data_IF_333217433061
#
_entry.id   IF_333217433061
#
_cell.length_a   1.000
_cell.length_b   1.000
_cell.length_c   1.000
_cell.angle_alpha   90.00
_cell.angle_beta   90.00
_cell.angle_gamma   90.00
#
_symmetry.space_group_name_H-M   'P 1'
#
loop_
_entity.id
_entity.type
_entity.pdbx_description
1 polymer ?
#
# COMPACT_ATOMS: atom_id res chain seq x y z
N UNK A 1 -5.25 -0.52 26.07
CA UNK A 1 -5.19 -0.21 24.23
C UNK A 1 -5.77 0.77 23.93
N UNK A 2 -5.37 1.80 22.99
CA UNK A 2 -6.03 3.13 22.72
C UNK A 2 -7.22 2.10 21.01
N UNK A 3 -8.13 3.11 21.08
CA UNK A 3 -8.85 2.81 20.14
C UNK A 3 -8.64 3.42 18.91
N UNK A 4 -8.39 2.82 17.88
CA UNK A 4 -8.48 4.13 16.58
C UNK A 4 -9.43 3.31 15.92
N UNK A 5 -9.26 4.34 14.87
CA UNK A 5 -10.58 4.81 13.37
C UNK A 5 -10.68 3.63 13.01
N UNK A 6 -9.31 3.28 12.38
CA UNK A 6 -8.77 1.60 11.52
C UNK A 6 -8.81 0.71 12.24
N UNK A 7 -9.41 0.01 13.40
CA UNK A 7 -9.46 -1.28 14.28
C UNK A 7 -9.83 -1.67 13.09
N UNK A 8 -11.32 -1.75 12.87
CA UNK A 8 -11.86 -2.76 12.29
C UNK A 8 -10.68 -3.46 10.74
N UNK A 9 -10.47 -2.30 9.94
CA UNK A 9 -9.50 -2.95 8.83
C UNK A 9 -8.19 -3.37 9.30
N UNK A 10 -7.79 -3.36 10.34
CA UNK A 10 -6.71 -4.11 11.05
C UNK A 10 -6.89 -5.27 11.30
N UNK A 11 -7.87 -5.70 12.40
CA UNK A 11 -8.48 -6.61 12.64
C UNK A 11 -8.69 -7.60 11.23
N UNK A 12 -9.24 -7.03 9.71
CA UNK A 12 -9.28 -7.28 8.82
C UNK A 12 -8.16 -8.30 8.56
N UNK A 13 -7.47 -7.37 8.27
CA UNK A 13 -5.97 -7.82 7.56
C UNK A 13 -5.30 -9.29 8.24
N UNK A 14 -5.39 -8.66 9.77
CA UNK A 14 -4.66 -10.04 10.29
C UNK A 14 -5.81 -10.94 10.24
N UNK A 15 -7.26 -10.75 10.39
CA UNK A 15 -7.56 -12.78 10.04
C UNK A 15 -7.30 -13.06 8.60
N UNK A 16 -7.13 -12.20 7.86
CA UNK A 16 -6.63 -12.38 6.40
C UNK A 16 -5.06 -13.53 6.53
N UNK A 17 -4.33 -12.63 7.01
CA UNK A 17 -2.85 -13.45 7.24
C UNK A 17 -2.89 -14.47 8.08
N UNK A 18 -4.17 -14.41 9.33
CA UNK A 18 -3.72 -15.98 9.96
C UNK A 18 -4.38 -16.87 9.02
N UNK A 19 -5.38 -16.74 8.40
CA UNK A 19 -6.01 -17.75 7.46
C UNK A 19 -5.21 -18.06 6.53
N UNK A 20 -3.81 -17.59 6.19
CA UNK A 20 -2.89 -18.24 5.12
C UNK A 20 -1.83 -19.07 5.88
N UNK A 21 -1.63 -18.96 7.25
CA UNK A 21 -0.38 -19.27 8.23
C UNK A 21 -0.78 -20.86 8.34
N UNK A 22 -2.00 -21.76 7.95
CA UNK A 22 -1.93 -23.20 8.06
C UNK A 22 -0.67 -24.03 7.04
N UNK A 23 -0.97 -23.02 5.86
CA UNK A 23 0.33 -23.44 5.03
C UNK A 23 1.96 -23.69 5.71
N UNK A 24 2.13 -22.86 6.95
CA UNK A 24 3.42 -22.72 7.46
C UNK A 24 3.41 -23.92 8.77
N UNK A 25 2.72 -24.70 8.80
CA UNK A 25 2.22 -25.81 9.83
C UNK A 25 1.89 -27.12 9.17
N UNK A 26 2.63 -28.27 9.15
CA UNK A 26 2.22 -29.78 8.78
C UNK A 26 1.24 -30.31 9.30
N UNK A 27 0.92 -29.49 10.83
CA UNK A 27 -0.43 -30.48 11.34
C UNK A 27 -1.33 -29.64 11.50
N UNK A 28 -1.77 -28.21 10.89
CA UNK A 28 -2.92 -27.38 10.50
C UNK A 28 -3.49 -27.36 9.39
N UNK A 29 -4.44 -28.18 9.44
CA UNK A 29 -5.16 -27.98 7.98
C UNK A 29 -5.74 -26.72 7.42
N UNK A 30 -6.42 -26.53 8.32
CA UNK A 30 -6.98 -25.71 8.00
C UNK A 30 -7.52 -24.40 9.95
N UNK A 31 -8.15 -23.02 9.60
CA UNK A 31 -8.46 -22.09 10.62
C UNK A 31 -10.12 -21.43 10.51
N UNK A 32 -10.77 -21.35 11.70
CA UNK A 32 -11.88 -21.01 11.60
C UNK A 32 -11.60 -19.17 12.08
N UNK A 33 -12.29 -18.20 11.82
CA UNK A 33 -12.10 -16.75 12.33
C UNK A 33 -13.43 -16.30 12.57
N UNK A 34 -13.69 -15.36 13.84
CA UNK A 34 -14.96 -14.46 13.85
C UNK A 34 -14.33 -13.31 14.46
N UNK A 35 -14.61 -12.04 13.79
CA UNK A 35 -14.02 -11.11 14.20
C UNK A 35 -15.06 -10.41 14.27
N UNK A 36 -15.39 -9.28 15.55
CA UNK A 36 -16.48 -8.83 16.16
C UNK A 36 -15.94 -7.08 16.48
N UNK A 37 -16.38 -6.27 16.41
CA UNK A 37 -16.44 -5.02 16.91
C UNK A 37 -17.35 -4.96 18.31
N UNK A 38 -16.68 -4.16 19.58
CA UNK A 38 -17.57 -3.82 20.53
C UNK A 38 -16.78 -3.44 21.64
N UNK A 39 -17.57 -2.82 23.05
CA UNK A 39 -16.50 -2.73 24.61
C UNK A 39 -16.46 -3.65 24.73
N UNK A 40 -15.16 -3.90 25.09
CA UNK A 40 -14.09 -5.09 26.31
C UNK A 40 -14.17 -4.49 27.01
N UNK A 41 -13.87 -5.46 28.30
CA UNK A 41 -13.19 -5.06 29.45
C UNK A 41 -11.56 -6.21 29.15
N UNK A 42 -10.35 -5.23 28.76
CA UNK A 42 -9.03 -5.89 29.23
C UNK A 42 -8.57 -5.99 30.48
N UNK A 43 -8.16 -6.84 30.78
CA UNK A 43 -7.31 -6.86 32.65
C UNK A 43 -6.53 -7.85 33.17
N UNK A 44 -6.33 -8.22 34.30
CA UNK A 44 -5.51 -9.59 34.85
C UNK A 44 -7.28 -9.74 35.47
N UNK A 45 -7.83 -11.07 35.32
CA UNK A 45 -8.59 -11.66 36.10
C UNK A 45 -7.85 -12.91 36.69
N UNK A 46 -8.30 -13.21 37.33
CA UNK A 46 -8.27 -14.62 38.73
C UNK A 46 -8.45 -14.64 40.07
N UNK A 47 -7.71 -15.54 40.49
CA UNK A 47 -7.31 -15.35 42.20
C UNK A 47 -6.25 -15.36 42.77
N UNK A 48 -5.95 -15.66 43.75
CA UNK A 48 -4.41 -15.65 44.36
C UNK A 48 -3.80 -16.42 44.19
N UNK A 49 -3.79 -17.04 43.53
CA UNK A 49 -2.71 -18.27 42.65
C UNK A 49 -2.93 -18.49 41.50
N UNK A 50 -3.62 -17.72 40.44
CA UNK A 50 -3.47 -17.81 39.45
C UNK A 50 -4.12 -16.41 38.44
N UNK A 51 -3.16 -15.88 38.21
CA UNK A 51 -4.09 -14.53 37.07
C UNK A 51 -3.44 -14.42 35.81
N UNK A 52 -4.79 -14.65 34.81
CA UNK A 52 -4.80 -14.80 33.53
C UNK A 52 -4.74 -13.02 33.06
N UNK A 53 -4.24 -12.63 31.95
CA UNK A 53 -4.71 -11.70 31.44
C UNK A 53 -5.65 -11.95 30.31
N UNK A 54 -6.76 -11.25 30.12
CA UNK A 54 -7.62 -11.68 28.99
C UNK A 54 -8.29 -10.40 28.82
N UNK A 55 -9.69 -10.47 28.19
CA UNK A 55 -10.65 -9.84 28.09
C UNK A 55 -12.07 -10.56 27.79
N UNK A 56 -13.05 -9.52 28.32
CA UNK A 56 -14.16 -10.14 28.70
C UNK A 56 -15.04 -9.28 28.08
N UNK A 57 -16.57 -9.37 27.91
CA UNK A 57 -17.12 -8.85 26.84
C UNK A 57 -18.35 -9.44 25.97
N UNK A 58 -19.19 -9.18 25.77
CA UNK A 58 -20.58 -9.73 25.48
C UNK A 58 -19.79 -9.18 23.36
N UNK A 59 -18.79 -8.39 23.48
CA UNK A 59 -18.62 -8.46 21.67
C UNK A 59 -17.20 -9.61 21.68
N UNK A 60 -16.51 -9.37 22.65
CA UNK A 60 -15.87 -11.17 22.57
C UNK A 60 -16.49 -12.50 22.42
N UNK A 61 -17.66 -12.61 23.14
CA UNK A 61 -18.98 -13.52 22.84
C UNK A 61 -19.41 -13.80 21.49
N UNK A 62 -19.68 -12.66 20.88
CA UNK A 62 -20.18 -13.14 19.69
C UNK A 62 -19.12 -12.95 18.78
N UNK A 63 -17.77 -13.06 18.67
CA UNK A 63 -16.40 -13.22 17.72
C UNK A 63 -16.10 -14.95 17.82
N UNK A 64 -16.28 -15.42 19.17
CA UNK A 64 -15.87 -16.51 19.11
C UNK A 64 -17.46 -17.87 18.77
N UNK A 65 -18.67 -17.05 18.68
CA UNK A 65 -19.69 -17.60 18.00
C UNK A 65 -19.94 -17.75 16.39
N UNK A 66 -19.40 -16.28 15.84
CA UNK A 66 -18.98 -16.41 14.21
C UNK A 66 -17.85 -17.35 14.03
N UNK A 67 -16.98 -17.66 14.80
CA UNK A 67 -15.63 -18.42 14.87
C UNK A 67 -16.28 -19.91 14.66
N UNK A 68 -16.99 -20.29 15.64
CA UNK A 68 -17.89 -21.56 15.92
C UNK A 68 -18.67 -21.76 14.80
N UNK A 69 -19.57 -21.01 13.61
CA UNK A 69 -20.18 -21.00 12.82
C UNK A 69 -19.51 -20.96 11.84
N UNK A 70 -18.50 -20.78 11.18
CA UNK A 70 -17.58 -20.74 10.30
C UNK A 70 -17.21 -21.85 9.54
N UNK A 71 -17.17 -21.81 8.60
CA UNK A 71 -16.42 -23.43 7.88
C UNK A 71 -14.74 -23.21 8.04
N UNK A 72 -14.21 -24.42 7.39
CA UNK A 72 -12.59 -24.77 7.46
C UNK A 72 -12.48 -23.38 6.35
N UNK A 73 -10.69 -22.36 6.87
CA UNK A 73 -10.70 -21.54 6.10
C UNK A 73 -11.75 -20.03 6.09
N UNK A 74 -12.77 -20.02 6.70
CA UNK A 74 -14.25 -18.68 6.52
C UNK A 74 -13.38 -18.41 7.48
N UNK A 75 -13.91 -16.64 7.41
CA UNK A 75 -13.49 -15.10 8.60
C UNK A 75 -15.64 -15.10 8.24
N UNK A 76 -15.51 -14.83 9.48
CA UNK A 76 -16.82 -14.65 9.48
C UNK A 76 -17.05 -13.11 10.44
N UNK A 77 -17.78 -12.54 9.75
CA UNK A 77 -17.87 -11.07 10.48
C UNK A 77 -20.23 -10.10 10.46
N UNK A 78 -19.94 -9.48 11.39
CA UNK A 78 -21.14 -9.02 11.23
C UNK A 78 -21.26 -8.19 10.00
N UNK A 79 -22.58 -8.26 9.57
CA UNK A 79 -22.74 -7.52 8.34
C UNK A 79 -22.43 -5.73 8.36
N UNK A 80 -23.31 -5.55 9.88
CA UNK A 80 -23.17 -3.72 10.23
C UNK A 80 -21.45 -3.50 10.18
N UNK A 81 -20.35 -4.23 10.49
CA UNK A 81 -19.10 -3.39 9.89
C UNK A 81 -18.62 -3.37 8.80
N UNK A 82 -19.52 -3.90 7.99
CA UNK A 82 -19.03 -3.74 6.08
C UNK A 82 -18.76 -2.51 5.73
N UNK A 83 -20.02 -1.89 6.27
CA UNK A 83 -20.12 -0.06 5.47
C UNK A 83 -18.40 0.49 5.98
N UNK A 84 -18.38 0.11 7.09
CA UNK A 84 -16.81 1.08 7.37
C UNK A 84 -15.64 0.75 6.62
N UNK A 85 -15.82 -0.50 5.49
CA UNK A 85 -14.15 -1.05 5.28
C UNK A 85 -15.06 -1.81 3.86
N UNK A 86 -16.40 -1.91 3.67
CA UNK A 86 -16.04 -1.89 1.96
C UNK A 86 -15.33 -1.50 0.77
N UNK A 87 -15.27 -0.39 0.97
CA UNK A 87 -13.88 0.02 0.22
C UNK A 87 -12.71 -0.87 -0.02
N UNK A 88 -12.01 -1.49 1.20
CA UNK A 88 -11.02 -2.25 1.35
C UNK A 88 -10.80 -3.66 1.51
N UNK A 89 -12.21 -4.21 1.49
CA UNK A 89 -12.45 -5.48 1.65
C UNK A 89 -13.72 -6.23 0.77
N UNK A 90 -13.51 -7.28 0.22
CA UNK A 90 -14.40 -8.09 0.00
C UNK A 90 -15.54 -8.88 0.76
N UNK A 91 -16.86 -8.81 0.78
CA UNK A 91 -17.35 -9.81 1.33
C UNK A 91 -18.45 -10.62 0.39
N UNK A 92 -18.59 -11.76 1.07
CA UNK A 92 -19.91 -12.37 0.49
C UNK A 92 -20.88 -12.27 1.56
N UNK A 93 -22.38 -11.94 1.35
CA UNK A 93 -23.35 -12.09 2.31
C UNK A 93 -23.60 -13.21 2.25
N UNK A 94 -23.97 -13.84 3.70
CA UNK A 94 -24.28 -15.05 4.22
C UNK A 94 -25.69 -15.03 4.81
N UNK A 95 -26.55 -13.54 4.83
CA UNK A 95 -27.54 -13.31 5.05
C UNK A 95 -27.99 -13.76 6.97
N UNK A 96 -29.29 -13.80 7.32
CA UNK A 96 -29.10 -13.94 8.89
C UNK A 96 -28.96 -15.30 9.35
N UNK A 97 -28.13 -15.11 10.59
CA UNK A 97 -27.57 -16.66 10.96
C UNK A 97 -28.27 -16.24 12.29
N UNK A 98 -28.88 -17.50 13.28
CA UNK A 98 -29.21 -17.46 14.65
C UNK A 98 -28.34 -17.95 15.24
N UNK A 99 -27.56 -17.41 16.38
CA UNK A 99 -26.72 -18.11 17.49
C UNK A 99 -27.02 -18.23 18.75
N UNK A 100 -26.85 -19.45 19.32
CA UNK A 100 -27.24 -19.84 20.69
C UNK A 100 -26.57 -18.46 21.52
N UNK A 101 -27.62 -18.22 22.36
CA UNK A 101 -27.94 -16.84 23.44
C UNK A 101 -27.36 -15.65 22.71
N UNK A 102 -27.73 -15.45 21.51
CA UNK A 102 -27.95 -14.07 20.82
C UNK A 102 -29.61 -13.92 20.91
N UNK A 103 -30.24 -12.39 20.99
CA UNK A 103 -31.72 -12.22 21.39
C UNK A 103 -32.33 -11.95 19.79
N UNK A 104 -31.69 -12.27 18.94
CA UNK A 104 -32.53 -12.45 17.71
C UNK A 104 -31.16 -13.00 16.26
N UNK A 105 -31.59 -13.21 15.15
CA UNK A 105 -30.72 -13.79 13.99
C UNK A 105 -30.14 -12.48 13.62
N UNK A 106 -28.55 -12.67 13.45
CA UNK A 106 -28.17 -11.51 13.32
C UNK A 106 -27.63 -11.97 11.75
N UNK A 107 -27.40 -10.75 10.83
CA UNK A 107 -26.37 -10.42 9.58
C UNK A 107 -25.03 -10.54 9.84
N UNK A 108 -24.69 -11.91 8.75
CA UNK A 108 -23.19 -11.95 9.04
C UNK A 108 -23.21 -12.35 7.49
N UNK A 109 -21.62 -11.70 7.08
CA UNK A 109 -21.33 -11.98 5.53
C UNK A 109 -19.23 -13.02 6.25
N UNK A 110 -18.83 -13.30 4.93
CA UNK A 110 -17.29 -14.17 5.01
C UNK A 110 -16.89 -13.43 4.36
N UNK A 111 -15.82 -13.07 4.82
CA UNK A 111 -14.71 -12.07 4.53
C UNK A 111 -13.86 -12.93 3.08
N UNK A 112 -13.60 -12.31 1.92
CA UNK A 112 -13.24 -13.04 0.80
C UNK A 112 -11.77 -13.09 0.79
N UNK A 113 -11.41 -11.39 0.50
CA UNK A 113 -10.06 -11.25 0.42
C UNK A 113 -10.29 -9.22 0.67
N UNK A 114 -9.10 -9.03 0.58
CA UNK A 114 -9.19 -7.50 1.07
C UNK A 114 -8.59 -7.29 -0.92
N UNK A 115 -9.63 -6.10 -1.32
CA UNK A 115 -9.46 -5.49 -2.73
C UNK A 115 -8.18 -4.82 -2.47
N UNK A 116 -7.59 -5.69 -3.82
CA UNK A 116 -6.37 -4.94 -3.95
C UNK A 116 -6.93 -3.08 -4.66
N UNK A 117 -5.78 -2.34 -3.69
CA UNK A 117 -5.87 -1.21 -3.82
C UNK A 117 -5.94 -0.55 -5.23
N UNK A 118 -6.01 -1.45 -6.13
CA UNK A 118 -5.49 -0.99 -7.74
C UNK A 118 -7.09 -0.70 -8.82
N UNK A 119 -8.33 -1.23 -7.87
CA UNK A 119 -9.85 -1.30 -8.96
C UNK A 119 -10.18 0.37 -8.36
N UNK A 120 -9.81 0.65 -7.21
CA UNK A 120 -10.46 0.98 -6.86
C UNK A 120 -9.61 3.24 -7.11
N UNK A 121 -8.22 2.70 -6.39
CA UNK A 121 -7.23 4.11 -7.43
C UNK A 121 -7.63 4.48 -8.63
N UNK A 122 -7.93 3.47 -9.28
CA UNK A 122 -8.28 3.64 -10.31
C UNK A 122 -9.27 3.81 -10.86
N UNK A 123 -10.81 3.70 -10.23
CA UNK A 123 -12.12 3.84 -10.60
C UNK A 123 -12.26 5.81 -10.22
N UNK A 124 -11.74 5.52 -8.63
CA UNK A 124 -12.04 7.09 -7.96
C UNK A 124 -11.59 8.27 -8.66
N UNK A 125 -10.44 7.55 -9.30
CA UNK A 125 -9.47 8.72 -10.27
C UNK A 125 -9.70 8.30 -11.85
N UNK A 126 -10.68 7.37 -12.38
CA UNK A 126 -11.04 7.95 -13.90
C UNK A 126 -12.89 8.42 -14.21
N UNK A 127 -13.25 8.40 -12.89
CA UNK A 127 -14.91 8.90 -12.50
C UNK A 127 -14.96 10.91 -12.58
N UNK A 128 -14.27 11.22 -12.67
CA UNK A 128 -14.37 12.38 -12.39
C UNK A 128 -13.66 13.28 -13.97
N UNK A 129 -14.51 13.15 -15.00
CA UNK A 129 -14.24 14.34 -15.91
C UNK A 129 -13.44 15.50 -15.90
N UNK A 130 -12.85 15.85 -14.25
CA UNK A 130 -12.56 16.84 -13.96
C UNK A 130 -10.89 16.98 -13.29
N UNK A 131 -9.84 17.63 -14.27
CA UNK A 131 -8.55 17.67 -13.92
C UNK A 131 -8.28 18.14 -12.54
N UNK A 132 -6.87 17.78 -11.90
CA UNK A 132 -6.82 18.04 -10.41
C UNK A 132 -6.91 20.08 -10.44
N UNK A 133 -7.64 20.29 -9.89
CA UNK A 133 -7.91 21.47 -9.36
C UNK A 133 -6.64 22.39 -8.79
N UNK A 134 -6.47 22.92 -9.38
CA UNK A 134 -5.01 24.09 -8.95
C UNK A 134 -3.75 23.44 -9.56
N UNK A 135 -2.56 23.85 -8.44
CA UNK A 135 -1.51 22.88 -8.42
C UNK A 135 -0.61 23.22 -9.64
N UNK A 136 -0.82 24.47 -10.16
CA UNK A 136 -0.58 24.57 -11.76
C UNK A 136 1.41 24.37 -11.56
N UNK A 137 1.82 24.93 -10.81
CA UNK A 137 3.11 25.06 -10.43
C UNK A 137 3.32 23.77 -10.07
N UNK A 138 3.16 23.23 -9.45
CA UNK A 138 3.80 21.52 -8.77
C UNK A 138 3.54 20.83 -10.60
N UNK A 139 2.20 20.76 -11.07
CA UNK A 139 2.13 20.15 -12.31
C UNK A 139 2.89 20.61 -13.64
N UNK A 140 3.39 21.54 -13.34
CA UNK A 140 4.27 22.20 -14.32
C UNK A 140 6.29 21.62 -14.30
N UNK A 141 6.42 21.33 -12.83
CA UNK A 141 7.00 20.56 -12.27
C UNK A 141 7.26 19.20 -12.81
N UNK A 142 5.87 18.24 -12.92
CA UNK A 142 5.73 16.55 -12.92
C UNK A 142 6.19 16.86 -14.62
N UNK A 143 5.47 17.76 -15.48
CA UNK A 143 6.02 17.92 -16.69
C UNK A 143 7.38 17.72 -17.46
N UNK A 144 7.83 19.05 -16.50
CA UNK A 144 9.65 19.14 -16.57
C UNK A 144 10.46 17.70 -16.49
N UNK A 145 9.74 17.25 -15.41
CA UNK A 145 10.98 15.88 -15.07
C UNK A 145 10.34 14.71 -15.84
N UNK A 146 9.17 14.31 -16.35
CA UNK A 146 9.38 13.53 -17.48
C UNK A 146 9.80 14.31 -18.69
N UNK A 147 10.02 15.32 -19.21
CA UNK A 147 10.47 15.06 -20.36
C UNK A 147 12.34 15.35 -20.37
N UNK A 148 12.57 15.42 -18.82
CA UNK A 148 14.12 15.37 -18.36
C UNK A 148 13.93 13.54 -18.88
N UNK A 149 13.52 12.86 -18.09
CA UNK A 149 13.13 11.45 -18.11
C UNK A 149 13.30 11.14 -19.86
N UNK A 150 12.47 11.42 -20.28
CA UNK A 150 12.17 11.62 -21.68
C UNK A 150 13.66 11.25 -22.57
N UNK A 151 14.03 12.65 -22.01
CA UNK A 151 15.93 12.53 -22.87
C UNK A 151 16.89 11.76 -22.15
N UNK A 152 16.53 10.69 -21.27
CA UNK A 152 17.47 9.65 -20.89
C UNK A 152 18.50 10.73 -19.54
N UNK A 153 17.40 11.45 -19.17
CA UNK A 153 17.80 12.12 -17.71
C UNK A 153 17.28 11.76 -16.42
N UNK A 154 17.83 11.20 -15.46
CA UNK A 154 16.96 10.47 -14.66
C UNK A 154 17.38 11.80 -13.27
N UNK A 155 15.77 11.39 -12.19
CA UNK A 155 15.69 12.46 -11.08
C UNK A 155 15.09 11.85 -9.93
N UNK A 156 14.75 12.72 -9.16
CA UNK A 156 14.53 12.60 -7.75
C UNK A 156 13.45 13.22 -7.33
N UNK A 157 11.80 12.88 -7.17
CA UNK A 157 10.77 14.03 -6.87
C UNK A 157 10.25 13.42 -5.80
N UNK A 158 10.66 14.98 -4.79
CA UNK A 158 9.99 14.19 -2.82
C UNK A 158 9.41 15.17 -2.84
N UNK A 159 7.61 14.89 -2.66
CA UNK A 159 6.67 15.50 -2.70
C UNK A 159 6.03 15.19 -1.38
N UNK A 160 6.37 16.25 -0.61
CA UNK A 160 5.88 16.37 0.99
C UNK A 160 4.33 16.98 1.31
N UNK A 161 3.89 16.77 2.00
CA UNK A 161 2.91 17.63 2.54
C UNK A 161 1.98 16.36 3.47
N UNK A 162 1.11 17.42 4.50
CA UNK A 162 0.06 16.95 5.40
C UNK A 162 -0.28 15.58 5.00
N UNK A 163 -1.05 14.40 5.57
CA UNK A 163 -2.64 13.96 5.17
C UNK A 163 -3.54 14.54 4.72
N UNK A 164 -4.10 14.46 3.08
CA UNK A 164 -5.50 15.08 2.63
C UNK A 164 -4.95 15.84 1.87
N UNK A 165 -3.52 16.32 1.81
CA UNK A 165 -2.85 17.55 0.93
C UNK A 165 -3.09 17.39 -0.74
N UNK A 166 -3.37 15.87 -1.14
CA UNK A 166 -3.52 16.20 -2.01
C UNK A 166 -1.99 15.00 -3.00
N UNK A 167 -1.52 14.84 -2.35
CA UNK A 167 -0.30 14.44 -2.62
C UNK A 167 -0.32 12.90 -3.50
N UNK A 168 -1.22 12.60 -3.40
CA UNK A 168 -1.69 11.05 -4.14
C UNK A 168 -2.65 11.51 -5.38
N UNK A 169 -2.81 12.34 -5.65
CA UNK A 169 -3.68 13.19 -6.81
C UNK A 169 -2.68 13.33 -7.66
N UNK A 170 -1.94 14.09 -7.50
CA UNK A 170 -0.59 14.70 -8.39
C UNK A 170 0.41 13.21 -8.38
N UNK A 171 0.65 12.15 -7.68
CA UNK A 171 1.42 10.75 -7.92
C UNK A 171 0.62 10.30 -8.98
N UNK A 172 -0.57 10.20 -8.31
CA UNK A 172 -1.74 9.77 -9.72
C UNK A 172 -1.42 10.29 -10.94
N UNK A 173 -1.58 11.38 -11.54
CA UNK A 173 -1.43 12.27 -12.79
C UNK A 173 -0.32 12.44 -13.46
N UNK A 174 0.95 12.07 -12.30
CA UNK A 174 2.33 12.36 -12.74
C UNK A 174 2.07 10.62 -13.83
N UNK A 175 2.02 9.41 -12.92
CA UNK A 175 1.62 8.17 -13.36
C UNK A 175 0.97 8.04 -14.73
N UNK A 176 -0.07 8.66 -14.88
CA UNK A 176 -1.11 8.67 -15.47
C UNK A 176 -0.27 9.66 -16.83
N UNK A 177 0.76 10.87 -16.80
CA UNK A 177 1.02 11.16 -17.53
C UNK A 177 2.42 10.46 -18.30
N UNK A 178 2.73 9.91 -17.49
CA UNK A 178 4.17 9.34 -17.46
C UNK A 178 3.73 7.56 -18.48
N UNK A 179 2.72 6.81 -18.38
CA UNK A 179 1.98 5.69 -18.88
C UNK A 179 1.70 6.40 -20.42
N UNK A 180 0.70 7.77 -20.39
CA UNK A 180 0.62 7.93 -21.77
C UNK A 180 1.72 8.25 -22.76
N UNK A 181 3.10 8.22 -21.86
CA UNK A 181 4.50 8.94 -22.80
C UNK A 181 5.11 7.40 -23.11
N UNK A 182 4.58 6.17 -22.47
CA UNK A 182 5.23 4.80 -23.13
C UNK A 182 6.28 4.22 -21.56
N UNK A 183 5.96 5.09 -20.90
CA UNK A 183 7.12 4.89 -19.66
C UNK A 183 6.60 3.67 -18.59
N UNK A 184 7.61 2.93 -18.42
CA UNK A 184 6.97 1.81 -17.38
C UNK A 184 6.89 2.81 -15.97
N UNK A 185 5.75 2.25 -15.02
CA UNK A 185 5.68 3.08 -13.70
C UNK A 185 5.01 1.94 -12.93
N UNK A 186 6.07 1.70 -12.06
CA UNK A 186 6.02 1.13 -10.69
C UNK A 186 5.71 1.77 -8.89
N UNK A 187 4.56 0.78 -8.65
CA UNK A 187 4.39 1.63 -7.20
C UNK A 187 4.48 0.63 -6.68
N UNK A 188 5.19 1.34 -5.27
CA UNK A 188 4.74 0.49 -3.67
C UNK A 188 4.08 1.68 -2.62
N UNK A 189 3.30 1.58 -1.55
CA UNK A 189 3.02 1.92 -0.66
C UNK A 189 3.58 1.93 0.76
N UNK A 190 4.03 2.03 1.39
CA UNK A 190 4.04 2.50 2.80
C UNK A 190 3.04 1.81 3.71
N UNK A 191 3.25 1.29 4.61
CA UNK A 191 2.05 0.87 5.42
C UNK A 191 2.55 1.25 6.91
N UNK A 192 2.06 1.48 7.84
CA UNK A 192 2.22 1.54 9.57
C UNK A 192 2.41 0.71 10.35
N UNK A 193 1.67 -0.44 9.34
CA UNK A 193 1.79 -1.60 10.71
C UNK A 193 3.06 -2.40 9.93
N UNK A 194 3.29 -2.38 8.79
CA UNK A 194 4.16 -3.27 8.04
C UNK A 194 5.41 -2.56 8.30
N UNK A 195 5.89 -1.20 8.76
CA UNK A 195 7.10 -0.18 8.76
C UNK A 195 8.12 -1.24 9.26
N UNK A 196 8.18 -2.06 10.18
CA UNK A 196 9.52 -2.94 10.71
C UNK A 196 9.34 -4.26 9.39
N UNK A 197 8.55 -4.68 9.09
CA UNK A 197 8.86 -5.49 7.74
C UNK A 197 9.76 -5.05 6.34
N UNK A 198 10.97 -6.09 6.35
CA UNK A 198 11.99 -5.48 5.64
C UNK A 198 11.56 -5.70 4.03
N UNK A 199 11.79 -4.82 3.00
CA UNK A 199 11.40 -4.36 1.98
C UNK A 199 10.25 -4.63 1.65
N UNK A 200 9.15 -3.95 2.79
CA UNK A 200 7.52 -4.78 2.39
C UNK A 200 6.67 -3.28 1.12
N UNK A 201 7.40 -2.41 1.32
CA UNK A 201 6.98 -1.34 -0.01
C UNK A 201 7.48 -1.93 -1.17
N UNK A 202 8.49 -2.34 -1.48
CA UNK A 202 9.27 -2.79 -1.96
C UNK A 202 8.83 -4.28 -2.85
N UNK A 203 7.88 -5.22 -2.53
CA UNK A 203 7.39 -6.37 -2.39
C UNK A 203 6.48 -6.44 -4.02
N UNK A 204 6.13 -5.30 -4.00
CA UNK A 204 4.51 -5.09 -5.23
C UNK A 204 5.77 -4.37 -6.30
N UNK A 205 6.71 -3.91 -6.19
CA UNK A 205 7.29 -3.05 -7.40
C UNK A 205 8.24 -4.23 -7.99
N UNK A 206 8.98 -5.04 -6.81
CA UNK A 206 9.46 -5.93 -7.50
C UNK A 206 8.27 -7.38 -8.69
N UNK A 207 7.43 -7.65 -7.74
CA UNK A 207 6.60 -8.82 -8.18
C UNK A 207 6.43 -7.99 -9.61
N UNK A 208 5.73 -6.85 -9.85
CA UNK A 208 5.72 -5.99 -10.91
C UNK A 208 6.77 -5.94 -11.83
N UNK A 209 8.08 -5.87 -11.68
CA UNK A 209 9.05 -5.40 -12.58
C UNK A 209 9.33 -7.11 -13.12
N UNK A 210 9.00 -8.16 -12.52
CA UNK A 210 9.07 -9.85 -12.94
C UNK A 210 7.76 -10.05 -13.71
N UNK A 211 6.49 -9.55 -13.80
CA UNK A 211 5.29 -10.23 -14.38
C UNK A 211 5.18 -8.84 -15.55
N UNK A 212 6.08 -8.03 -15.97
CA UNK A 212 5.67 -7.36 -16.95
C UNK A 212 5.78 -7.79 -18.26
N UNK A 213 6.99 -8.50 -18.37
CA UNK A 213 6.72 -9.50 -19.66
C UNK A 213 6.05 -10.16 -20.32
N UNK A 214 5.17 -10.11 -21.60
CA UNK A 214 4.66 -11.05 -22.44
C UNK A 214 4.24 -11.85 -22.08
N UNK A 215 4.28 -12.87 -21.00
CA UNK A 215 4.51 -14.09 -20.56
C UNK A 215 3.01 -14.58 -20.16
N UNK A 216 2.44 -13.02 -20.24
CA UNK A 216 0.48 -13.78 -20.19
C UNK A 216 -0.16 -14.13 -21.62
N UNK A 217 1.03 -15.20 -22.44
CA UNK A 217 0.43 -15.78 -23.28
C UNK A 217 0.56 -17.25 -23.24
N UNK A 218 1.20 -17.62 -22.04
CA UNK A 218 1.16 -19.01 -21.27
C UNK A 218 1.21 -18.81 -19.74
N UNK A 219 -0.43 -19.72 -19.65
CA UNK A 219 -0.90 -20.06 -19.00
C UNK A 219 -0.38 -21.56 -18.30
N UNK A 220 0.13 -20.94 -17.07
CA UNK A 220 0.75 -22.42 -16.31
C UNK A 220 1.95 -22.12 -15.62
N UNK A 221 3.11 -20.93 -15.97
CA UNK A 221 4.79 -20.70 -15.49
C UNK A 221 4.64 -19.87 -14.12
N UNK A 222 4.90 -21.04 -13.26
CA UNK A 222 4.89 -20.39 -12.00
C UNK A 222 5.90 -19.54 -11.82
N UNK A 223 6.09 -19.02 -10.54
CA UNK A 223 7.14 -17.66 -10.38
C UNK A 223 8.10 -17.52 -10.44
N UNK A 224 8.71 -18.78 -10.31
CA UNK A 224 10.47 -19.44 -9.54
C UNK A 224 11.07 -19.76 -10.95
N UNK A 225 9.83 -20.32 -12.34
CA UNK A 225 10.24 -19.82 -13.44
C UNK A 225 10.45 -18.71 -14.25
N UNK A 226 9.44 -17.71 -14.37
CA UNK A 226 9.39 -16.33 -14.43
C UNK A 226 10.71 -15.75 -13.93
N UNK A 227 10.87 -15.65 -12.71
CA UNK A 227 12.44 -15.20 -11.94
C UNK A 227 13.54 -15.71 -12.60
N UNK A 228 13.74 -17.01 -12.62
CA UNK A 228 15.07 -17.76 -13.22
C UNK A 228 15.44 -17.43 -15.05
N UNK A 229 14.31 -17.07 -15.37
CA UNK A 229 14.27 -16.58 -17.00
C UNK A 229 14.74 -15.47 -16.90
N UNK A 230 13.89 -14.61 -15.82
CA UNK A 230 14.48 -12.77 -16.30
C UNK A 230 15.57 -12.92 -15.86
N UNK A 231 16.15 -13.31 -14.76
CA UNK A 231 17.61 -13.42 -14.13
C UNK A 231 18.97 -13.96 -14.98
N UNK A 232 18.96 -15.29 -16.00
CA UNK A 232 19.38 -15.55 -16.87
C UNK A 232 19.11 -14.76 -18.03
N UNK A 233 18.46 -14.24 -18.68
CA UNK A 233 18.19 -12.78 -19.31
C UNK A 233 19.26 -11.29 -18.63
N UNK A 234 19.37 -11.19 -17.89
CA UNK A 234 20.27 -10.12 -17.16
C UNK A 234 21.44 -10.67 -17.37
N UNK A 235 21.95 -11.57 -16.53
CA UNK A 235 23.37 -12.11 -16.27
C UNK A 235 22.77 -14.00 -15.75
N UNK A 236 23.71 -15.06 -16.15
CA UNK A 236 23.32 -15.98 -16.10
C UNK A 236 23.93 -16.46 -14.65
N UNK A 237 25.10 -15.68 -13.99
CA UNK A 237 25.21 -15.69 -12.80
C UNK A 237 24.64 -15.23 -11.51
N UNK A 238 23.29 -14.33 -11.78
CA UNK A 238 22.65 -13.57 -10.93
C UNK A 238 21.14 -15.07 -10.61
N UNK A 239 21.32 -16.18 -11.40
CA UNK A 239 20.10 -17.24 -11.12
C UNK A 239 20.96 -17.89 -9.83
N UNK A 240 21.92 -17.49 -9.50
CA UNK A 240 22.94 -18.40 -8.39
C UNK A 240 22.04 -17.44 -6.94
N UNK A 241 22.14 -16.45 -6.94
CA UNK A 241 21.41 -15.66 -6.48
C UNK A 241 19.68 -15.58 -5.78
N UNK A 242 19.04 -16.20 -6.91
CA UNK A 242 17.77 -16.63 -6.64
C UNK A 242 17.36 -16.49 -5.29
N UNK A 243 17.42 -17.64 -4.27
CA UNK A 243 17.42 -18.06 -3.37
C UNK A 243 17.43 -16.54 -2.20
N UNK A 244 18.03 -15.35 -2.64
CA UNK A 244 17.91 -14.05 -1.98
C UNK A 244 16.44 -13.69 -1.97
N UNK A 245 15.79 -13.75 -3.13
CA UNK A 245 14.46 -13.30 -3.57
C UNK A 245 13.24 -13.92 -2.28
N UNK A 246 13.56 -14.93 -2.03
CA UNK A 246 12.63 -15.69 -1.09
C UNK A 246 12.26 -14.91 0.31
N UNK A 247 12.88 -13.61 0.46
CA UNK A 247 12.83 -12.72 1.50
C UNK A 247 11.98 -11.70 0.92
N UNK A 248 11.66 -11.45 -0.23
CA UNK A 248 10.83 -9.89 -0.93
C UNK A 248 9.74 -10.73 -1.93
N UNK A 249 10.17 -11.97 -2.17
CA UNK A 249 9.18 -12.51 -2.79
C UNK A 249 8.15 -13.77 -2.46
N UNK A 250 6.93 -13.97 -2.88
CA UNK A 250 6.21 -15.29 -2.65
C UNK A 250 6.92 -16.54 -3.47
N UNK A 251 8.28 -16.98 -3.38
CA UNK A 251 9.19 -18.11 -3.87
C UNK A 251 9.47 -18.87 -2.77
N UNK A 252 10.33 -20.05 -3.07
CA UNK A 252 10.89 -20.86 -2.75
C UNK A 252 11.73 -21.46 -3.51
N UNK A 253 13.08 -20.82 -3.45
CA UNK A 253 14.14 -21.43 -3.98
C UNK A 253 15.71 -22.26 -3.29
N UNK A 254 15.99 -23.13 -3.66
CA UNK A 254 16.31 -23.86 -2.18
C UNK A 254 18.21 -23.19 -2.35
N UNK A 255 18.62 -22.73 -1.06
CA UNK A 255 19.72 -22.16 -0.25
C UNK A 255 21.27 -22.95 -1.46
N UNK A 256 21.86 -22.41 -1.65
CA UNK A 256 23.13 -22.93 -2.20
C UNK A 256 23.97 -22.51 -1.54
N UNK A 257 25.34 -23.20 -1.91
CA UNK A 257 26.44 -23.29 -1.29
C UNK A 257 26.68 -21.34 -0.93
N UNK A 258 26.80 -20.79 -1.97
CA UNK A 258 26.98 -19.27 -1.92
C UNK A 258 26.57 -18.66 -1.02
N UNK A 259 25.01 -18.77 -1.01
CA UNK A 259 24.04 -17.77 -0.07
C UNK A 259 23.87 -18.22 1.25
N UNK A 260 24.33 -19.14 1.59
CA UNK A 260 24.58 -20.10 2.64
C UNK A 260 25.98 -19.59 3.31
N UNK A 261 26.75 -19.05 2.49
CA UNK A 261 28.08 -18.52 3.52
C UNK A 261 27.93 -17.17 3.61
N UNK A 262 26.92 -16.49 3.20
CA UNK A 262 26.57 -14.90 3.64
C UNK A 262 26.46 -14.68 4.77
N UNK A 263 27.21 -13.75 5.20
CA UNK A 263 26.35 -13.15 6.49
C UNK A 263 25.21 -12.47 5.70
N UNK A 264 24.61 -11.82 7.27
CA UNK A 264 23.25 -10.73 7.12
C UNK A 264 23.44 -10.23 6.31
N UNK A 265 24.27 -8.84 6.59
CA UNK A 265 25.08 -7.44 5.52
C UNK A 265 25.07 -7.97 4.23
N UNK A 266 26.28 -8.92 4.42
CA UNK A 266 26.57 -9.49 2.88
C UNK A 266 25.05 -10.08 1.77
N UNK A 267 24.01 -10.90 2.67
CA UNK A 267 23.13 -10.58 2.31
C UNK A 267 21.94 -9.75 1.63
N UNK A 268 22.12 -8.75 2.34
CA UNK A 268 21.29 -8.31 2.37
C UNK A 268 21.82 -7.06 1.25
N UNK A 269 22.81 -6.90 0.90
CA UNK A 269 23.92 -6.10 0.03
C UNK A 269 23.91 -6.88 -1.25
N UNK A 270 24.23 -8.04 -1.54
CA UNK A 270 23.89 -8.86 -2.26
C UNK A 270 22.15 -8.90 -3.07
N UNK A 271 21.31 -8.81 -2.30
CA UNK A 271 19.94 -8.64 -2.39
C UNK A 271 19.89 -7.32 -3.22
N UNK A 272 20.04 -6.47 -2.62
CA UNK A 272 20.05 -4.70 -3.27
C UNK A 272 20.62 -4.49 -4.15
N UNK A 273 21.60 -5.40 -4.92
CA UNK A 273 22.25 -4.99 -5.93
C UNK A 273 21.21 -6.12 -6.96
N UNK A 274 20.83 -7.23 -6.64
CA UNK A 274 19.84 -7.94 -7.76
C UNK A 274 18.66 -7.40 -7.95
N UNK A 275 17.89 -6.43 -7.09
CA UNK A 275 17.00 -6.11 -7.10
C UNK A 275 16.97 -4.83 -7.99
N UNK A 276 18.48 -4.25 -7.55
CA UNK A 276 18.55 -2.83 -8.77
C UNK A 276 19.01 -3.53 -10.40
N UNK A 277 19.65 -4.33 -10.37
CA UNK A 277 19.49 -5.02 -11.99
C UNK A 277 18.55 -5.68 -12.35
N UNK A 278 17.55 -5.95 -11.89
CA UNK A 278 16.18 -6.48 -12.32
C UNK A 278 15.30 -5.50 -12.76
N UNK A 279 15.65 -4.03 -11.63
CA UNK A 279 14.76 -2.95 -12.27
C UNK A 279 15.86 -2.03 -13.60
N UNK A 280 17.37 -1.85 -13.42
CA UNK A 280 17.98 -1.61 -14.34
C UNK A 280 17.42 -1.80 -16.19
N UNK A 281 16.92 -3.65 -15.65
CA UNK A 281 17.10 -4.27 -17.20
C UNK A 281 15.81 -3.68 -17.37
N UNK A 282 14.70 -3.34 -16.35
CA UNK A 282 13.33 -2.61 -17.31
C UNK A 282 13.75 -1.30 -17.75
N UNK A 283 14.54 -0.94 -17.17
CA UNK A 283 14.61 0.77 -16.99
C UNK A 283 15.47 1.00 -18.84
N UNK A 284 15.77 -0.20 -19.04
CA UNK A 284 16.89 -0.27 -20.32
C UNK A 284 15.53 -0.63 -21.74
N UNK A 285 14.53 -1.29 -21.41
CA UNK A 285 13.18 -1.60 -21.94
C UNK A 285 12.62 -0.14 -22.32
N UNK A 286 12.32 0.48 -21.29
CA UNK A 286 11.39 1.88 -21.40
C UNK A 286 12.04 3.07 -20.29
N UNK A 287 11.89 4.12 -20.34
CA UNK A 287 12.49 5.30 -19.10
C UNK A 287 11.20 4.54 -18.01
N UNK A 288 11.92 4.58 -17.01
CA UNK A 288 11.07 3.77 -15.46
C UNK A 288 10.72 5.06 -14.65
N UNK A 289 9.59 4.94 -13.99
CA UNK A 289 9.22 5.84 -12.54
C UNK A 289 8.86 4.86 -11.85
N UNK A 290 9.45 4.74 -11.09
CA UNK A 290 9.01 4.33 -9.22
C UNK A 290 8.68 5.26 -8.43
N UNK A 291 7.38 4.84 -7.63
CA UNK A 291 6.49 5.58 -7.02
C UNK A 291 6.91 4.87 -5.57
N UNK A 292 7.49 5.67 -4.73
CA UNK A 292 6.90 5.04 -2.98
C UNK A 292 6.54 6.32 -2.39
N UNK A 293 4.96 5.58 -2.59
CA UNK A 293 4.05 6.34 -1.72
C UNK A 293 3.88 6.28 -0.09
N UNK A 294 3.41 7.44 0.95
CA UNK A 294 3.70 6.84 1.80
C UNK A 294 4.84 6.73 2.51
N UNK A 295 6.22 7.28 2.03
CA UNK A 295 7.68 6.85 2.52
C UNK A 295 7.75 7.67 3.72
N UNK A 296 6.85 7.79 4.82
CA UNK A 296 6.95 7.87 6.27
C UNK A 296 7.22 7.02 6.89
N UNK A 297 6.72 5.72 6.07
CA UNK A 297 6.08 4.07 6.94
C UNK A 297 7.36 2.77 6.38
N UNK A 298 8.07 3.65 5.34
CA UNK A 298 9.75 2.61 4.61
C UNK A 298 10.46 2.06 6.24
N UNK A 299 10.37 0.71 5.71
CA UNK A 299 11.79 0.62 7.11
C UNK A 299 13.56 0.93 6.58
N UNK A 300 14.15 0.60 7.18
CA UNK A 300 15.73 0.74 6.66
C UNK A 300 16.12 0.18 5.97
N UNK A 301 15.57 -0.75 5.33
CA UNK A 301 15.89 -1.63 4.13
C UNK A 301 15.89 -0.98 2.82
N UNK A 302 14.35 -0.89 2.51
CA UNK A 302 13.77 0.02 1.80
C UNK A 302 14.45 0.90 1.78
N UNK A 303 14.65 1.86 2.38
CA UNK A 303 15.42 3.26 2.62
C UNK A 303 16.39 2.97 1.66
N UNK A 304 17.44 2.22 2.19
CA UNK A 304 18.90 1.51 1.79
C UNK A 304 18.78 0.97 0.41
N UNK A 305 17.69 0.17 0.04
CA UNK A 305 17.04 0.35 -1.49
C UNK A 305 16.63 1.12 -2.58
N UNK A 306 16.22 2.23 -2.03
CA UNK A 306 15.76 2.86 -2.60
C UNK A 306 17.29 3.98 -2.98
N UNK A 307 18.13 4.56 -1.98
CA UNK A 307 19.24 5.06 -2.36
C UNK A 307 20.09 4.90 -3.35
N UNK A 308 20.42 2.91 -3.76
CA UNK A 308 20.59 2.06 -4.43
C UNK A 308 19.76 2.06 -5.81
N UNK A 309 19.11 2.07 -5.61
CA UNK A 309 18.49 2.23 -7.18
C UNK A 309 18.29 3.72 -7.46
N UNK A 310 18.06 4.61 -7.16
CA UNK A 310 18.12 6.04 -7.37
C UNK A 310 19.67 6.29 -7.90
N UNK A 311 20.71 5.68 -7.68
CA UNK A 311 22.15 5.89 -8.22
C UNK A 311 22.61 4.89 -9.24
N UNK A 312 22.07 3.77 -9.18
CA UNK A 312 22.54 2.37 -10.35
C UNK A 312 21.45 2.23 -11.51
N UNK A 313 20.09 2.75 -11.23
CA UNK A 313 19.24 2.49 -12.48
C UNK A 313 18.92 3.81 -13.23
N UNK A 314 19.14 3.52 -14.35
CA UNK A 314 18.96 4.80 -15.56
C UNK A 314 17.84 3.93 -16.96
N UNK A 315 17.32 4.72 -17.48
CA UNK A 315 17.27 6.37 -16.75
C UNK A 315 15.54 5.84 -16.01
N UNK A 316 15.52 6.72 -14.93
CA UNK A 316 15.03 6.88 -13.83
C UNK A 316 13.79 7.77 -13.35
N UNK A 317 12.93 8.16 -12.75
CA UNK A 317 12.24 9.18 -12.37
C UNK A 317 11.79 8.15 -10.76
N UNK A 318 12.47 8.56 -9.96
CA UNK A 318 12.60 7.96 -8.38
C UNK A 318 11.31 9.05 -7.37
N UNK A 319 10.16 8.80 -7.26
CA UNK A 319 8.99 9.41 -6.73
C UNK A 319 9.06 8.92 -5.28
N UNK A 320 8.81 10.09 -4.28
CA UNK A 320 8.79 10.00 -3.05
C UNK A 320 7.87 10.53 -2.71
N UNK A 321 6.29 10.41 -1.99
CA UNK A 321 5.50 10.85 -1.36
C UNK A 321 5.36 10.62 0.52
N UNK A 322 5.37 11.61 1.05
CA UNK A 322 5.48 11.88 2.49
C UNK A 322 4.66 12.69 3.35
N UNK A 323 4.69 12.15 4.33
CA UNK A 323 4.34 13.21 5.16
C UNK A 323 5.77 13.80 5.91
N UNK A 324 5.78 15.47 5.99
CA UNK A 324 6.97 15.53 6.88
C UNK A 324 7.71 14.54 8.01
N UNK A 325 8.40 14.51 8.19
CA UNK A 325 9.42 14.26 9.15
C UNK A 325 9.65 14.85 10.37
N UNK A 326 9.23 14.50 11.62
CA UNK A 326 9.79 15.49 12.91
C UNK A 326 11.38 14.68 13.12
N UNK A 327 12.03 13.26 12.48
CA UNK A 327 13.72 13.14 12.50
C UNK A 327 13.41 12.30 10.82
N UNK A 328 14.12 12.85 10.34
CA UNK A 328 14.08 12.33 9.02
C UNK A 328 15.14 11.30 8.53
N UNK A 329 14.55 10.19 8.14
CA UNK A 329 15.74 8.95 7.78
C UNK A 329 17.10 9.13 7.19
N UNK A 330 18.41 9.30 7.29
CA UNK A 330 19.54 9.40 6.77
C UNK A 330 19.57 9.16 5.47
N UNK A 331 19.15 7.84 4.95
CA UNK A 331 19.21 7.67 3.16
C UNK A 331 17.88 8.91 2.41
N UNK A 332 16.42 9.36 3.47
CA UNK A 332 16.33 10.31 2.53
C UNK A 332 16.48 12.01 2.95
N UNK A 333 17.30 12.05 4.08
CA UNK A 333 18.41 13.08 4.31
C UNK A 333 19.51 13.03 2.32
N UNK A 334 20.01 11.96 2.36
CA UNK A 334 21.29 12.08 1.42
C UNK A 334 20.28 12.17 0.45
N UNK A 335 19.33 11.78 -0.24
CA UNK A 335 18.23 11.86 -1.67
C UNK A 335 17.93 12.86 -1.64
N UNK A 336 17.04 13.82 -0.60
CA UNK A 336 17.10 14.92 -0.74
C UNK A 336 17.87 16.03 -1.16
N UNK A 337 19.06 15.64 -0.93
CA UNK A 337 20.54 16.44 -1.15
C UNK A 337 21.21 16.55 -2.20
N UNK A 338 20.59 15.28 -3.49
CA UNK A 338 20.79 14.74 -4.35
C UNK A 338 20.85 15.98 -5.47
N UNK A 339 21.69 16.43 -6.32
CA UNK A 339 21.60 18.05 -7.39
C UNK A 339 20.09 17.70 -8.21
N UNK A 340 19.92 16.12 -8.02
CA UNK A 340 19.01 15.47 -9.17
C UNK A 340 17.38 15.53 -8.96
N UNK A 341 17.77 15.78 -7.45
CA UNK A 341 16.18 15.90 -6.65
C UNK A 341 15.51 17.29 -6.51
N UNK A 342 14.34 17.22 -6.95
CA UNK A 342 13.08 18.50 -6.63
C UNK A 342 12.66 17.95 -5.49
N UNK A 343 11.72 18.60 -4.41
CA UNK A 343 10.79 18.77 -3.47
C UNK A 343 10.28 19.66 -3.94
N UNK A 344 8.37 19.16 -3.76
CA UNK A 344 7.18 19.82 -3.66
C UNK A 344 6.90 19.62 -2.34
N UNK A 345 6.85 20.90 -1.51
CA UNK A 345 6.08 20.94 -0.39
C UNK A 345 5.04 21.44 -0.47
N UNK A 346 3.27 20.36 -0.31
CA UNK A 346 2.47 20.84 -0.95
C UNK A 346 2.03 21.99 0.44
N UNK A 347 1.04 23.15 -0.25
CA UNK A 347 0.23 24.38 0.89
C UNK A 347 -0.83 23.89 0.69
N UNK A 348 -1.50 24.43 1.86
CA UNK A 348 -3.01 24.24 1.74
C UNK A 348 -3.65 25.27 0.52
N UNK A 349 -4.35 24.35 0.08
CA UNK A 349 -5.57 25.58 -1.25
C UNK A 349 -5.95 26.38 -1.13
N UNK A 350 -5.94 27.55 -2.44
CA UNK A 350 -6.60 28.52 -1.83
C UNK A 350 -8.45 28.61 -1.70
N UNK A 351 -9.16 29.65 -1.07
CA UNK A 351 -10.49 29.67 -1.21
C UNK A 351 -11.12 29.25 -1.96
N UNK A 352 -10.46 29.93 -3.31
CA UNK A 352 -11.33 29.49 -4.90
C UNK A 352 -10.83 28.64 -5.19
N UNK A 353 -9.78 27.24 -4.94
CA UNK A 353 -9.73 26.38 -5.49
C UNK A 353 -10.30 25.06 -4.56
N UNK A 354 -10.79 25.26 -3.58
CA UNK A 354 -11.56 24.73 -2.33
C UNK A 354 -12.65 24.56 -3.16
N UNK A 355 -13.28 26.08 -3.37
CA UNK A 355 -14.77 25.45 -3.50
C UNK A 355 -14.60 25.23 -5.16
N UNK A 356 -13.72 25.21 -5.90
CA UNK A 356 -13.55 24.88 -6.97
C UNK A 356 -13.41 23.08 -6.68
N UNK A 357 -13.04 22.60 -6.08
CA UNK A 357 -13.17 21.16 -6.07
C UNK A 357 -14.27 21.03 -5.69
N UNK A 358 -14.89 21.12 -4.68
CA UNK A 358 -16.42 21.09 -3.77
C UNK A 358 -17.21 20.96 -5.19
N UNK A 359 -17.37 22.31 -6.10
CA UNK A 359 -18.73 22.20 -7.21
C UNK A 359 -18.35 21.28 -7.88
N UNK A 360 -17.17 20.94 -8.58
CA UNK A 360 -16.68 20.00 -9.36
C UNK A 360 -16.96 18.17 -8.90
N UNK A 361 -16.79 18.16 -7.42
CA UNK A 361 -17.31 16.95 -6.67
C UNK A 361 -19.14 16.80 -6.96
N UNK A 362 -19.56 18.30 -6.80
CA UNK A 362 -21.29 18.13 -6.54
C UNK A 362 -21.74 18.09 -8.13
N UNK A 363 -20.68 17.98 -9.18
CA UNK A 363 -20.92 18.38 -10.83
C UNK A 363 -22.12 19.43 -11.04
N UNK A 364 -21.50 20.27 -10.08
CA UNK A 364 -22.48 21.94 -10.22
C UNK A 364 -21.45 23.00 -10.88
N UNK A 365 -22.09 23.93 -11.67
CA UNK A 365 -21.45 25.07 -11.58
C UNK A 365 -20.41 26.04 -11.04
N UNK A 366 -21.84 26.51 -10.02
CA UNK A 366 -21.73 27.55 -8.54
C UNK A 366 -22.03 26.60 -7.57
N UNK A 367 -21.63 26.90 -6.73
CA UNK A 367 -22.15 26.53 -4.89
C UNK A 367 -23.13 27.67 -4.53
N UNK A 368 -24.10 27.76 -3.80
CA UNK A 368 -25.04 28.81 -3.02
C UNK A 368 -24.13 29.41 -2.04
N UNK A 369 -24.18 30.60 -1.82
CA UNK A 369 -23.27 31.39 -0.75
C UNK A 369 -23.05 31.05 0.36
N UNK A 370 -24.17 30.79 0.90
CA UNK A 370 -24.33 29.84 2.23
C UNK A 370 -23.10 28.48 2.81
N UNK A 371 -23.62 27.88 1.12
CA UNK A 371 -23.13 26.44 1.21
C UNK A 371 -21.41 26.98 1.15
N UNK A 372 -21.03 27.93 0.06
CA UNK A 372 -19.56 27.83 0.06
C UNK A 372 -18.89 28.90 0.78
N UNK A 373 -19.51 29.54 1.88
CA UNK A 373 -18.85 30.14 3.30
C UNK A 373 -18.92 29.01 4.01
N UNK A 374 -19.72 27.99 4.28
CA UNK A 374 -19.46 26.68 5.38
C UNK A 374 -18.20 25.98 4.72
N UNK A 375 -18.26 25.64 3.44
CA UNK A 375 -17.37 25.18 3.13
C UNK A 375 -15.96 25.36 3.43
N UNK A 376 -15.66 27.07 3.15
CA UNK A 376 -14.63 27.76 3.17
C UNK A 376 -14.00 28.09 4.60
N UNK A 377 -15.15 28.06 5.50
CA UNK A 377 -14.97 27.73 6.93
C UNK A 377 -14.45 27.07 7.46
N UNK A 378 -14.96 25.48 7.41
CA UNK A 378 -14.35 24.14 7.92
C UNK A 378 -13.27 23.47 7.20
N UNK A 379 -13.28 23.77 5.64
CA UNK A 379 -12.19 22.85 5.03
C UNK A 379 -10.77 23.71 5.33
N UNK A 380 -10.54 25.23 5.67
CA UNK A 380 -9.75 25.46 6.29
C UNK A 380 -8.67 25.78 5.02
N UNK A 381 -9.15 25.64 3.83
CA UNK A 381 -7.71 25.49 2.68
C UNK A 381 -7.77 24.04 2.48
N UNK A 382 -7.59 22.86 3.36
CA UNK A 382 -7.57 21.98 3.07
C UNK A 382 -8.04 20.94 1.93
N UNK A 383 -8.06 19.87 1.11
CA UNK A 383 -8.58 19.47 0.26
C UNK A 383 -9.38 18.58 0.38
N UNK A 384 -8.97 17.11 1.33
CA UNK A 384 -9.84 16.57 1.48
C UNK A 384 -10.93 16.91 2.73
N UNK A 385 -10.74 18.03 3.00
CA UNK A 385 -12.21 18.54 3.69
C UNK A 385 -12.74 18.94 2.76
N UNK A 386 -12.48 19.69 1.92
CA UNK A 386 -13.32 20.24 0.62
C UNK A 386 -14.02 19.31 0.29
N UNK A 387 -13.59 18.23 -0.11
CA UNK A 387 -14.55 17.07 -0.81
C UNK A 387 -15.37 16.74 0.34
N UNK A 388 -14.80 15.78 1.31
CA UNK A 388 -16.19 15.59 2.08
C UNK A 388 -16.99 16.18 2.68
N UNK A 389 -16.95 17.68 2.50
CA UNK A 389 -18.30 18.79 2.68
C UNK A 389 -18.80 18.98 1.83
N UNK A 390 -18.53 18.19 0.64
CA UNK A 390 -19.66 18.48 -0.46
C UNK A 390 -20.45 17.18 -0.38
N UNK A 391 -20.45 16.35 0.22
CA UNK A 391 -21.25 15.06 0.67
C UNK A 391 -22.37 15.20 1.50
#
# INVERSE_FOLDING_TARGET
PVAHEDDTARALSAALEMRQSPAAFDYVTDIQIGVNRGLIHAGTYGGSESLTYGILGDATNVAARLMGQAEAGQILVPSRLIKAVAKDFEFQQLGQIRMKGLMGPMAVASLERRRMAEEERTTLRTDGEGGIVGRNDERAVLTELLEELASGESGILIIEGEAGIGKSYLVAELQASARRSGFITLEGAGDAIEHSSPYYTWRRIIRSAFNSDKTADSPGMEMNDIVVSHLQAIDPDLVRLAPLLNTILTVDFPENELTQAMSGEVRAENLNRLLAAVLASRSSSAPLVIVLDDAQWLDSASWGLARIVARDVRPLLLVLAARPFSIPPLDYVYLRQTPASRVLALELLSGEEILAISSQRLGVSRLPEPVANLILEKAEGHPFFGEELAY
#
